data_IF_861737409650
#
_entry.id   IF_861737409650
#
_cell.length_a   1.000
_cell.length_b   1.000
_cell.length_c   1.000
_cell.angle_alpha   90.00
_cell.angle_beta   90.00
_cell.angle_gamma   90.00
#
_symmetry.space_group_name_H-M   'P 1'
#
loop_
_entity.id
_entity.type
_entity.pdbx_description
1 polymer ?
#
# COMPACT_ATOMS: atom_id res chain seq x y z
N UNK A 1 -3.44 11.12 20.01
CA UNK A 1 -3.28 10.85 18.46
C UNK A 1 -2.09 10.40 17.92
N UNK A 2 -2.13 9.11 17.43
CA UNK A 2 -0.94 8.96 16.35
C UNK A 2 -1.00 8.73 15.10
N UNK A 3 -1.04 8.85 14.27
CA UNK A 3 -1.14 8.76 12.79
C UNK A 3 -0.48 7.88 12.35
N UNK A 4 -0.94 6.87 11.34
CA UNK A 4 -0.30 5.67 10.19
C UNK A 4 -0.30 5.72 8.74
N UNK A 5 0.42 6.25 7.89
CA UNK A 5 0.09 6.07 7.09
C UNK A 5 0.88 5.17 6.37
N UNK A 6 0.51 4.32 5.65
CA UNK A 6 0.74 3.03 4.78
C UNK A 6 0.53 2.65 3.24
N UNK A 7 1.00 2.34 2.67
CA UNK A 7 0.39 2.39 0.84
C UNK A 7 1.07 1.64 -0.48
N UNK A 8 0.74 1.28 -1.19
CA UNK A 8 1.78 0.97 -2.27
C UNK A 8 2.22 2.47 -3.01
N UNK A 9 1.23 3.37 -2.61
CA UNK A 9 1.99 4.87 -3.52
C UNK A 9 2.38 5.42 -2.42
N UNK A 10 2.32 5.03 -1.24
CA UNK A 10 2.55 6.26 -0.18
C UNK A 10 3.57 7.38 -0.32
N UNK A 11 4.78 6.55 -0.98
CA UNK A 11 5.82 7.39 -0.89
C UNK A 11 5.87 8.41 -1.90
N UNK A 12 4.95 8.27 -2.77
CA UNK A 12 4.92 8.74 -4.39
C UNK A 12 3.66 10.27 -3.95
N UNK A 13 3.41 10.09 -2.76
CA UNK A 13 1.62 11.02 -2.33
C UNK A 13 3.13 11.85 -1.55
N UNK A 14 2.37 13.72 -2.04
CA UNK A 14 2.97 14.67 -1.30
C UNK A 14 0.96 15.34 -1.00
N UNK A 15 1.38 15.39 0.56
CA UNK A 15 0.19 16.17 0.97
C UNK A 15 0.36 17.56 1.61
N UNK A 16 -0.11 18.58 1.06
CA UNK A 16 0.03 19.73 1.61
C UNK A 16 -0.80 20.05 2.84
N UNK A 17 -2.41 19.68 2.90
CA UNK A 17 -2.77 19.42 3.96
C UNK A 17 -2.58 18.89 5.17
N UNK A 18 -2.66 19.66 6.18
CA UNK A 18 -2.21 19.25 7.31
C UNK A 18 -2.98 17.75 7.66
N UNK A 19 -2.58 16.66 8.16
CA UNK A 19 -3.70 15.56 8.38
C UNK A 19 -3.85 15.19 9.46
N UNK A 20 -5.15 15.90 9.91
CA UNK A 20 -5.52 15.66 11.01
C UNK A 20 -7.61 15.62 10.73
N UNK A 21 -7.96 15.25 12.07
CA UNK A 21 -9.38 15.24 12.11
C UNK A 21 -10.04 16.12 11.55
N UNK A 22 -10.96 16.30 10.77
CA UNK A 22 -11.95 17.76 10.13
C UNK A 22 -11.29 18.06 8.72
N UNK A 23 -10.11 17.92 7.99
CA UNK A 23 -9.28 18.33 6.85
C UNK A 23 -9.67 16.93 5.76
N UNK A 24 -10.38 15.75 6.56
CA UNK A 24 -10.31 14.66 5.57
C UNK A 24 -10.78 15.13 4.21
N UNK A 25 -11.59 15.74 3.30
CA UNK A 25 -12.12 15.47 2.50
C UNK A 25 -10.97 16.43 1.48
N UNK A 26 -9.81 17.57 2.06
CA UNK A 26 -9.08 18.16 1.74
C UNK A 26 -7.79 17.39 1.22
N UNK A 27 -7.45 16.44 2.12
CA UNK A 27 -6.41 15.36 2.26
C UNK A 27 -6.57 14.04 0.93
N UNK A 28 -7.86 13.86 0.88
CA UNK A 28 -8.47 13.03 -0.02
C UNK A 28 -8.31 13.50 -1.33
N UNK A 29 -8.80 14.45 -1.68
CA UNK A 29 -8.99 15.76 -2.72
C UNK A 29 -7.40 15.44 -3.72
N UNK A 30 -6.57 15.92 -2.73
CA UNK A 30 -5.09 16.17 -3.05
C UNK A 30 -4.43 14.36 -3.32
N UNK A 31 -4.24 13.83 -2.35
CA UNK A 31 -3.88 12.31 -2.77
C UNK A 31 -4.85 11.77 -4.01
N UNK A 32 -5.65 11.72 -4.38
CA UNK A 32 -6.86 10.96 -5.33
C UNK A 32 -5.95 11.56 -6.48
N UNK A 33 -6.16 13.09 -6.91
CA UNK A 33 -5.36 13.50 -7.79
C UNK A 33 -4.41 13.28 -8.34
N UNK A 34 -3.25 13.06 -7.09
CA UNK A 34 -2.05 12.24 -7.58
C UNK A 34 -1.90 11.10 -7.77
N UNK A 35 -3.08 10.29 -7.28
CA UNK A 35 -2.81 8.89 -7.34
C UNK A 35 -3.97 8.61 -8.79
N UNK A 36 -4.76 9.06 -9.00
CA UNK A 36 -4.97 9.19 -10.56
C UNK A 36 -4.19 9.55 -11.67
N UNK A 37 -3.18 10.50 -11.82
CA UNK A 37 -2.27 10.90 -12.17
C UNK A 37 -1.81 9.62 -12.37
N UNK A 38 -0.54 8.70 -11.06
CA UNK A 38 -0.28 7.91 -11.32
C UNK A 38 -0.56 6.75 -12.07
N UNK A 39 -2.09 5.97 -11.80
CA UNK A 39 -2.53 5.00 -12.03
C UNK A 39 -3.25 5.05 -13.25
N UNK A 40 -3.71 6.18 -13.91
CA UNK A 40 -4.33 6.67 -14.66
C UNK A 40 -5.85 6.04 -15.15
N UNK A 41 -6.91 6.32 -13.80
CA UNK A 41 -7.85 6.08 -13.21
C UNK A 41 -8.10 6.44 -12.41
N UNK A 42 -9.36 6.80 -11.49
CA UNK A 42 -9.34 7.77 -10.11
C UNK A 42 -10.08 6.35 -9.02
N UNK A 43 -8.80 6.06 -8.12
CA UNK A 43 -8.63 5.53 -7.15
C UNK A 43 -10.23 4.95 -6.21
N UNK A 44 -10.77 4.15 -5.85
CA UNK A 44 -11.77 4.09 -5.08
C UNK A 44 -11.74 4.59 -3.52
N UNK A 45 -12.25 5.49 -2.99
CA UNK A 45 -12.98 5.75 -0.98
C UNK A 45 -13.24 4.82 -0.74
N UNK A 46 -12.59 4.77 0.36
CA UNK A 46 -13.38 4.32 1.81
C UNK A 46 -12.96 4.98 2.89
N UNK A 47 -13.49 5.62 3.87
CA UNK A 47 -14.05 6.80 5.24
C UNK A 47 -14.59 5.59 6.07
N UNK A 48 -13.57 5.10 6.92
CA UNK A 48 -14.07 4.70 8.29
C UNK A 48 -13.90 5.70 9.36
N UNK A 49 -14.34 5.18 10.49
CA UNK A 49 -14.50 6.09 11.96
C UNK A 49 -13.04 6.53 12.47
N UNK A 50 -12.09 5.65 11.82
CA UNK A 50 -10.65 6.16 12.65
C UNK A 50 -9.84 6.37 11.14
N UNK A 51 -10.07 5.48 9.68
CA UNK A 51 -9.67 5.71 8.57
C UNK A 51 -9.45 5.86 7.20
N UNK A 52 -8.64 6.56 6.88
CA UNK A 52 -9.19 6.74 4.98
C UNK A 52 -8.41 6.30 4.02
N UNK A 53 -8.87 4.97 3.15
CA UNK A 53 -8.55 4.24 1.95
C UNK A 53 -8.72 5.03 1.10
N UNK A 54 -7.86 4.88 0.09
CA UNK A 54 -7.65 4.91 -1.33
C UNK A 54 -7.22 3.28 -2.05
N UNK A 55 -8.07 2.72 -2.87
CA UNK A 55 -7.52 1.60 -3.20
C UNK A 55 -8.29 1.43 -4.97
N UNK A 56 -7.63 0.88 -4.86
CA UNK A 56 -8.26 -0.28 -6.41
C UNK A 56 -9.30 -1.38 -5.77
N UNK A 57 -10.53 -1.19 -6.78
CA UNK A 57 -11.75 -1.44 -6.93
C UNK A 57 -11.82 -2.45 -6.73
N UNK A 58 -11.07 -3.36 -7.59
CA UNK A 58 -11.69 -4.78 -8.39
C UNK A 58 -9.79 -5.90 -7.52
N UNK A 59 -8.68 -5.15 -7.43
CA UNK A 59 -7.86 -5.87 -6.57
C UNK A 59 -7.73 -5.58 -4.87
N UNK A 60 -8.08 -4.66 -4.57
CA UNK A 60 -7.93 -4.23 -3.17
C UNK A 60 -6.84 -3.83 -3.01
N UNK A 61 -6.28 -3.45 -3.61
CA UNK A 61 -4.55 -2.93 -3.44
C UNK A 61 -4.88 -1.37 -2.60
N UNK A 62 -4.16 -1.29 -1.41
CA UNK A 62 -4.13 0.30 -0.92
C UNK A 62 -3.24 1.22 -1.15
N UNK A 63 -3.47 2.15 -2.17
CA UNK A 63 -2.43 2.87 -3.41
C UNK A 63 -2.32 4.18 -1.66
N UNK A 64 -3.23 4.73 -1.06
CA UNK A 64 -2.59 5.44 0.06
C UNK A 64 -3.66 5.32 1.16
N UNK A 65 -3.38 4.95 2.48
CA UNK A 65 -4.29 5.22 4.21
C UNK A 65 -3.58 6.03 5.05
N UNK A 66 -4.52 6.50 5.99
CA UNK A 66 -4.14 7.19 6.78
C UNK A 66 -4.80 6.56 7.61
N UNK A 67 -4.54 5.91 8.87
CA UNK A 67 -5.18 5.77 10.05
C UNK A 67 -4.69 6.18 10.87
N UNK A 68 -5.74 6.34 12.11
CA UNK A 68 -5.97 7.61 13.22
C UNK A 68 -5.88 6.39 14.81
N UNK A 69 -5.05 6.47 15.02
CA UNK A 69 -5.04 5.80 16.77
C UNK A 69 -4.94 6.54 17.88
N UNK A 70 -5.41 5.68 18.66
CA UNK A 70 -5.30 6.40 20.12
C UNK A 70 -3.53 6.42 20.28
N UNK A 71 -3.30 7.39 21.47
CA UNK A 71 -1.87 7.14 21.95
C UNK A 71 -1.30 6.18 22.61
N UNK A 72 -2.38 5.61 23.51
CA UNK A 72 -2.38 4.65 23.91
C UNK A 72 -2.16 2.50 23.67
N UNK A 73 -2.97 2.44 21.97
CA UNK A 73 -3.07 1.44 21.59
C UNK A 73 -1.08 1.16 20.40
N UNK A 74 -0.84 -0.10 21.36
CA UNK A 74 0.46 -0.54 20.47
C UNK A 74 0.05 -0.68 18.93
N UNK A 75 0.29 0.38 17.93
CA UNK A 75 0.74 -0.33 16.41
C UNK A 75 1.48 -1.23 16.25
N UNK A 76 0.95 -2.32 16.75
CA UNK A 76 1.27 -3.78 16.12
C UNK A 76 1.64 -3.69 14.64
N UNK A 77 2.40 -3.03 13.94
CA UNK A 77 2.25 -3.41 12.32
C UNK A 77 3.18 -4.05 11.78
N UNK A 78 3.51 -5.54 12.26
CA UNK A 78 4.91 -6.12 11.26
C UNK A 78 4.55 -6.12 10.15
N UNK A 79 5.96 -6.37 9.28
CA UNK A 79 5.57 -5.77 7.57
C UNK A 79 4.82 -7.31 7.45
N UNK A 80 4.74 -8.31 7.62
CA UNK A 80 3.77 -9.32 6.67
C UNK A 80 1.94 -8.66 6.80
N UNK A 81 1.77 -7.75 8.06
CA UNK A 81 0.21 -6.98 8.48
C UNK A 81 0.04 -5.82 7.31
N UNK A 82 1.36 -5.36 6.89
CA UNK A 82 2.06 -4.31 6.08
C UNK A 82 1.80 -4.78 4.92
N UNK A 83 2.39 -5.56 4.19
CA UNK A 83 2.03 -5.87 2.75
C UNK A 83 1.29 -6.63 2.54
N UNK A 84 -0.06 -7.09 3.28
CA UNK A 84 -0.54 -7.86 3.10
C UNK A 84 -2.13 -6.86 2.81
N UNK A 85 -1.65 -5.81 3.71
CA UNK A 85 -2.84 -4.44 3.60
C UNK A 85 -2.47 -3.83 2.17
N UNK A 86 -1.21 -3.56 1.96
CA UNK A 86 -0.77 -2.54 0.58
C UNK A 86 -1.30 -2.99 -0.29
N UNK A 87 -0.89 -4.72 -0.61
CA UNK A 87 -1.13 -5.33 -1.78
C UNK A 87 -2.62 -5.83 -2.27
N UNK A 88 -3.50 -5.78 -1.14
CA UNK A 88 -4.87 -6.72 -1.06
C UNK A 88 -4.07 -7.76 -1.12
N UNK A 89 -3.13 -8.56 -0.23
CA UNK A 89 -2.98 -10.04 -0.05
C UNK A 89 -3.51 -10.30 0.77
N UNK A 90 -4.45 -11.69 0.88
CA UNK A 90 -4.73 -12.56 2.09
C UNK A 90 -2.92 -13.45 2.37
N UNK A 91 -3.32 -13.43 3.83
CA UNK A 91 -2.18 -14.08 4.59
C UNK A 91 -1.55 -15.35 3.75
N UNK A 92 -2.61 -16.08 2.78
CA UNK A 92 -2.12 -17.74 1.91
C UNK A 92 -1.51 -17.03 0.80
N UNK A 93 -2.52 -15.70 0.24
CA UNK A 93 -1.21 -15.52 -1.54
C UNK A 93 0.05 -15.08 -0.89
N UNK A 94 0.61 -14.03 -0.10
CA UNK A 94 1.22 -13.74 0.25
C UNK A 94 2.22 -15.10 0.59
N UNK A 95 1.99 -16.12 1.86
CA UNK A 95 2.29 -17.64 1.69
C UNK A 95 3.09 -18.26 0.12
N UNK A 96 1.95 -18.09 -0.52
CA UNK A 96 2.28 -18.94 -1.81
C UNK A 96 3.63 -17.94 -2.32
N UNK A 97 3.32 -16.91 -2.79
CA UNK A 97 4.34 -15.57 -3.19
C UNK A 97 5.65 -16.03 -2.33
N UNK A 98 5.80 -16.07 -1.43
CA UNK A 98 7.14 -16.33 -1.08
C UNK A 98 7.68 -17.65 0.08
N UNK A 99 6.88 -18.72 -0.70
CA UNK A 99 7.12 -20.10 -0.31
C UNK A 99 7.10 -20.90 1.18
N UNK A 100 5.97 -19.93 1.92
CA UNK A 100 5.51 -20.23 3.12
C UNK A 100 3.74 -21.05 2.99
N UNK A 101 3.37 -21.47 4.28
CA UNK A 101 2.33 -21.94 4.54
C UNK A 101 1.24 -20.48 5.07
N UNK A 102 0.30 -20.40 4.46
CA UNK A 102 -0.73 -19.60 5.10
C UNK A 102 -0.77 -19.39 7.14
N UNK A 103 -0.62 -20.90 7.44
CA UNK A 103 -0.69 -21.05 8.87
C UNK A 103 0.77 -20.67 9.48
N UNK A 104 1.85 -21.04 8.58
CA UNK A 104 3.27 -20.14 8.87
C UNK A 104 3.38 -18.82 9.06
N UNK A 105 2.87 -18.18 7.89
CA UNK A 105 2.53 -16.29 8.08
C UNK A 105 1.98 -16.30 9.22
N UNK A 106 0.73 -16.72 9.59
CA UNK A 106 -0.14 -16.24 10.24
C UNK A 106 0.08 -16.90 11.66
N UNK A 107 1.00 -17.33 12.05
CA UNK A 107 1.38 -17.72 13.19
C UNK A 107 2.87 -16.73 13.62
N UNK A 108 3.76 -16.61 12.40
CA UNK A 108 4.88 -14.99 12.67
C UNK A 108 4.33 -13.77 13.04
N UNK A 109 2.76 -13.81 12.11
CA UNK A 109 2.05 -12.71 12.14
C UNK A 109 1.37 -12.37 13.96
N UNK A 110 1.10 -13.68 14.68
CA UNK A 110 0.41 -13.51 15.42
C UNK A 110 1.31 -12.68 16.60
N UNK A 111 2.35 -14.25 17.03
CA UNK A 111 3.42 -14.26 17.62
C UNK A 111 4.30 -13.39 17.54
N UNK A 112 3.97 -12.03 16.58
CA UNK A 112 5.34 -11.03 16.02
C UNK A 112 6.83 -11.57 16.09
N UNK A 113 6.67 -12.98 15.58
CA UNK A 113 7.98 -13.56 15.40
C UNK A 113 8.45 -13.76 14.23
N UNK A 114 8.95 -12.87 13.32
CA UNK A 114 9.23 -13.22 11.78
C UNK A 114 10.39 -13.68 11.82
N UNK A 115 11.17 -14.88 11.27
CA UNK A 115 12.10 -15.11 10.94
C UNK A 115 12.74 -13.94 10.06
N UNK A 116 14.51 -14.54 10.53
CA UNK A 116 14.90 -13.28 9.14
C UNK A 116 14.54 -14.03 7.55
N UNK A 117 14.66 -15.10 7.58
CA UNK A 117 14.36 -15.44 6.22
C UNK A 117 13.63 -15.45 5.98
N UNK A 118 12.27 -15.40 6.73
CA UNK A 118 10.51 -14.84 6.34
C UNK A 118 10.59 -13.15 5.71
N UNK A 119 11.07 -12.33 6.93
CA UNK A 119 11.42 -11.05 6.79
C UNK A 119 11.97 -10.74 5.50
N UNK A 120 13.27 -11.03 4.58
CA UNK A 120 14.10 -11.41 3.68
C UNK A 120 13.22 -11.38 2.30
N UNK A 121 12.12 -12.47 2.89
CA UNK A 121 11.47 -13.15 1.43
C UNK A 121 10.60 -11.67 1.17
N UNK A 122 9.59 -11.29 2.29
CA UNK A 122 8.84 -10.74 2.31
C UNK A 122 9.31 -8.93 1.43
N UNK A 123 10.25 -8.62 2.01
CA UNK A 123 11.19 -7.72 1.48
C UNK A 123 11.47 -7.64 0.23
N UNK A 124 12.34 -8.29 -0.43
CA UNK A 124 12.23 -9.18 -1.79
C UNK A 124 10.79 -8.96 -2.45
N UNK A 125 10.07 -9.99 -1.65
CA UNK A 125 8.67 -9.55 -2.78
C UNK A 125 8.32 -8.12 -3.09
N UNK A 126 8.36 -7.13 -2.00
CA UNK A 126 7.69 -5.89 -2.12
C UNK A 126 8.92 -4.91 -3.35
N UNK A 127 10.33 -5.53 -3.51
CA UNK A 127 11.07 -4.77 -4.05
C UNK A 127 11.12 -5.47 -5.40
N UNK A 128 10.22 -6.72 -5.74
CA UNK A 128 9.62 -7.43 -7.18
C UNK A 128 8.52 -6.51 -7.64
N UNK A 129 7.70 -6.30 -6.68
CA UNK A 129 6.28 -5.37 -7.26
C UNK A 129 6.89 -3.70 -7.42
N UNK A 130 7.93 -3.36 -6.62
CA UNK A 130 8.38 -2.21 -6.77
C UNK A 130 9.07 -2.02 -8.35
N UNK A 131 9.66 -2.42 -8.47
CA UNK A 131 10.34 -3.34 -9.80
C UNK A 131 9.44 -3.63 -11.39
N UNK A 132 8.08 -4.09 -10.79
CA UNK A 132 7.57 -4.49 -11.81
C UNK A 132 6.47 -2.97 -12.42
N UNK A 133 6.71 -2.22 -11.36
CA UNK A 133 5.71 -0.82 -11.11
C UNK A 133 6.61 -0.01 -12.29
N UNK A 134 7.90 -0.06 -11.78
CA UNK A 134 8.75 1.45 -12.51
C UNK A 134 8.96 0.46 -14.02
N UNK A 135 9.27 -0.65 -14.25
CA UNK A 135 9.16 -1.37 -15.92
C UNK A 135 7.59 -1.17 -16.34
N UNK A 136 7.23 -1.38 -15.31
CA UNK A 136 5.15 -0.62 -16.69
C UNK A 136 5.66 0.71 -16.58
N UNK A 137 5.93 2.00 -16.19
CA UNK A 137 6.32 2.70 -16.44
C UNK A 137 7.12 3.20 -17.66
N UNK A 138 7.86 2.62 -16.98
CA UNK A 138 9.03 2.94 -18.52
C UNK A 138 8.73 1.85 -19.61
N UNK A 139 7.45 0.75 -19.84
CA UNK A 139 7.28 0.66 -21.22
C UNK A 139 5.93 1.58 -21.47
N UNK A 140 4.88 2.32 -20.70
CA UNK A 140 4.37 3.43 -20.72
C UNK A 140 5.29 4.62 -21.52
N UNK A 141 6.29 4.91 -21.08
CA UNK A 141 7.20 5.71 -22.00
C UNK A 141 7.34 5.92 -22.67
N UNK A 142 7.97 4.54 -23.40
CA UNK A 142 8.57 3.89 -24.28
C UNK A 142 7.18 4.10 -25.33
N UNK A 143 6.24 3.26 -25.15
CA UNK A 143 5.33 3.47 -26.22
C UNK A 143 4.80 4.76 -26.34
N UNK A 144 4.63 5.47 -25.87
CA UNK A 144 4.43 6.76 -26.00
C UNK A 144 5.39 7.73 -26.95
N UNK A 145 6.71 7.55 -26.66
CA UNK A 145 7.82 7.86 -27.47
C UNK A 145 7.33 7.47 -29.07
N UNK A 146 7.17 5.95 -29.38
CA UNK A 146 6.70 5.69 -30.78
C UNK A 146 5.73 5.98 -31.13
N UNK A 147 4.37 6.75 -30.27
CA UNK A 147 3.48 7.09 -31.23
C UNK A 147 3.59 8.13 -31.52
N UNK A 148 4.36 8.94 -31.22
CA UNK A 148 4.81 10.70 -31.52
C UNK A 148 5.99 10.58 -31.96
N UNK A 149 6.73 9.65 -32.29
CA UNK A 149 8.16 9.25 -33.32
C UNK A 149 7.88 8.78 -34.90
N UNK A 150 6.17 8.45 -34.72
CA UNK A 150 5.33 8.35 -36.65
C UNK A 150 4.43 9.77 -37.18
#
# INVERSE_FOLDING_TARGET
MQTLIYGSLKDEIQINTEIKQGNEKKVIDEAKAQIAELIGYEPSEYKGGNHIKLEDIETKEIFYCIEWHDTNEEINFNIIKRVCKEQGLTYKQLGELIGYSESAIKSAMVKNEISEPMNKAVQMQLEIIKLKRELRLFKKFKNFIKQISK
#
